data_IF_268382733249
#
_entry.id   IF_268382733249
#
_cell.length_a   1.000
_cell.length_b   1.000
_cell.length_c   1.000
_cell.angle_alpha   90.00
_cell.angle_beta   90.00
_cell.angle_gamma   90.00
#
_symmetry.space_group_name_H-M   'P 1'
#
loop_
_entity.id
_entity.type
_entity.pdbx_description
1 polymer ?
#
# COMPACT_ATOMS: atom_id res chain seq x y z
N UNK A 1 -7.70 -20.42 39.71
CA UNK A 1 -6.47 -20.70 38.91
C UNK A 1 -7.17 -21.81 38.02
N UNK A 2 -8.08 -22.30 37.58
CA UNK A 2 -8.50 -22.69 36.23
C UNK A 2 -8.76 -22.06 35.26
N UNK A 3 -9.60 -20.77 35.50
CA UNK A 3 -9.60 -20.10 34.29
C UNK A 3 -8.65 -19.21 33.84
N UNK A 4 -7.65 -19.17 34.97
CA UNK A 4 -6.41 -18.38 34.52
C UNK A 4 -5.25 -19.25 33.52
N UNK A 5 -5.44 -20.80 33.96
CA UNK A 5 -4.58 -21.43 33.14
C UNK A 5 -5.45 -22.11 31.33
N UNK A 6 -6.40 -21.63 31.82
CA UNK A 6 -7.32 -21.61 30.57
C UNK A 6 -7.11 -20.08 29.47
N UNK A 7 -7.14 -19.62 29.94
CA UNK A 7 -6.67 -17.77 29.63
C UNK A 7 -5.21 -17.76 28.76
N UNK A 8 -4.65 -18.52 29.70
CA UNK A 8 -3.09 -18.64 29.05
C UNK A 8 -2.94 -19.51 28.53
N UNK A 9 -3.52 -20.75 28.50
CA UNK A 9 -3.12 -21.75 27.41
C UNK A 9 -3.61 -21.67 25.66
N UNK A 10 -5.30 -20.92 26.08
CA UNK A 10 -6.54 -20.97 24.52
C UNK A 10 -6.00 -19.60 24.01
N UNK A 11 -5.73 -18.39 25.15
CA UNK A 11 -6.15 -16.84 24.73
C UNK A 11 -4.96 -16.24 24.37
N UNK A 12 -3.99 -16.45 24.67
CA UNK A 12 -2.51 -15.73 24.89
C UNK A 12 -2.02 -15.83 23.12
N UNK A 13 -1.63 -14.28 22.83
CA UNK A 13 -1.63 -14.10 21.78
C UNK A 13 -0.47 -14.72 21.11
N UNK A 14 0.94 -15.16 21.71
CA UNK A 14 1.75 -15.89 21.54
C UNK A 14 1.77 -17.31 21.19
N UNK A 15 0.77 -17.73 21.54
CA UNK A 15 -0.17 -19.46 21.22
C UNK A 15 -0.78 -19.08 19.99
N UNK A 16 -1.35 -17.90 19.64
CA UNK A 16 -2.41 -18.25 18.32
C UNK A 16 -1.82 -17.00 17.60
N UNK A 17 -0.99 -17.65 16.77
CA UNK A 17 -0.46 -16.57 15.94
C UNK A 17 -1.13 -17.09 14.85
N UNK A 18 -1.34 -18.58 14.23
CA UNK A 18 -1.97 -18.76 12.97
C UNK A 18 -3.35 -19.33 12.87
N UNK A 19 -4.11 -18.22 11.86
CA UNK A 19 -5.76 -18.84 12.35
C UNK A 19 -6.13 -19.88 11.59
N UNK A 20 -7.11 -20.63 13.08
CA UNK A 20 -7.77 -22.17 12.84
C UNK A 20 -7.94 -22.48 11.54
N UNK A 21 -8.85 -21.67 10.60
CA UNK A 21 -9.82 -21.98 10.13
C UNK A 21 -8.67 -22.32 8.33
N UNK A 22 -7.45 -21.39 8.42
CA UNK A 22 -7.17 -21.74 7.00
C UNK A 22 -5.02 -21.39 7.14
N UNK A 23 -4.75 -21.04 8.40
CA UNK A 23 -3.17 -21.50 8.80
C UNK A 23 -2.37 -19.93 8.09
N UNK A 24 -3.30 -19.12 8.25
CA UNK A 24 -2.61 -17.92 7.99
C UNK A 24 -2.46 -16.96 8.76
N UNK A 25 -0.96 -16.10 9.11
CA UNK A 25 -0.77 -15.46 10.20
C UNK A 25 -1.91 -14.65 10.40
N UNK A 26 -2.04 -14.02 11.92
CA UNK A 26 -3.03 -13.70 12.06
C UNK A 26 -2.22 -11.96 12.96
N UNK A 27 -1.18 -12.35 13.42
CA UNK A 27 -0.23 -11.63 14.16
C UNK A 27 0.71 -11.00 13.13
N UNK A 28 0.10 -9.83 12.43
CA UNK A 28 0.56 -9.37 11.38
C UNK A 28 1.41 -8.01 11.68
N UNK A 29 2.63 -7.19 11.76
CA UNK A 29 2.76 -5.88 11.54
C UNK A 29 1.71 -5.18 11.05
N UNK A 30 1.32 -3.94 11.23
CA UNK A 30 0.76 -3.18 10.36
C UNK A 30 0.97 -1.62 10.65
N UNK A 31 0.87 -0.95 9.66
CA UNK A 31 0.79 0.75 9.40
C UNK A 31 2.53 0.86 10.03
N UNK A 32 3.08 1.69 11.03
CA UNK A 32 3.95 2.18 10.90
C UNK A 32 4.57 1.00 11.32
N UNK A 33 4.54 -0.11 11.46
CA UNK A 33 5.44 -0.75 11.85
C UNK A 33 6.21 -1.56 10.18
N UNK A 34 5.28 -1.72 9.72
CA UNK A 34 5.52 -2.26 8.09
C UNK A 34 6.18 -1.02 7.40
N UNK A 35 5.21 0.27 7.44
CA UNK A 35 5.94 1.41 6.86
C UNK A 35 7.66 1.60 7.13
N UNK A 36 7.95 1.51 8.55
CA UNK A 36 9.61 1.49 8.79
C UNK A 36 10.34 0.24 8.64
N UNK A 37 9.91 -0.71 8.25
CA UNK A 37 10.57 -1.74 7.16
C UNK A 37 10.60 -1.83 6.10
N UNK A 38 9.52 -0.96 5.43
CA UNK A 38 9.47 -1.12 3.87
C UNK A 38 10.90 0.38 3.81
N UNK A 39 10.55 1.77 4.46
CA UNK A 39 11.67 2.22 4.09
C UNK A 39 12.93 2.41 4.46
N UNK A 40 13.29 1.05 5.62
CA UNK A 40 14.40 -0.15 6.00
C UNK A 40 15.09 -0.48 4.44
N UNK A 41 14.23 -1.48 4.23
CA UNK A 41 14.81 -2.06 3.25
C UNK A 41 14.84 -2.01 1.86
N UNK A 42 14.20 -0.26 1.30
CA UNK A 42 14.46 0.31 0.06
C UNK A 42 15.72 1.12 -0.31
N UNK A 43 16.17 0.64 -1.40
CA UNK A 43 17.26 0.98 -1.94
C UNK A 43 17.18 2.81 -2.63
N UNK A 44 18.29 3.43 -2.51
CA UNK A 44 18.54 4.81 -3.31
C UNK A 44 20.23 4.65 -3.74
N UNK A 45 19.89 5.39 -5.21
CA UNK A 45 20.81 5.37 -5.58
C UNK A 45 21.88 6.99 -5.52
N UNK A 46 23.43 6.23 -5.21
CA UNK A 46 23.99 8.26 -4.73
C UNK A 46 24.30 8.38 -3.27
N UNK A 47 24.19 7.27 -2.12
CA UNK A 47 23.45 7.58 -0.73
C UNK A 47 25.18 7.29 0.06
N UNK A 48 25.64 7.87 1.24
CA UNK A 48 27.03 7.70 1.68
C UNK A 48 26.75 6.29 1.78
N UNK A 49 28.21 5.76 1.63
CA UNK A 49 28.80 4.51 1.78
C UNK A 49 28.25 3.62 0.65
N UNK A 50 28.17 3.93 -0.53
CA UNK A 50 27.58 3.43 -2.07
C UNK A 50 28.75 2.66 -2.58
N UNK A 51 28.27 1.31 -3.23
CA UNK A 51 29.39 0.40 -2.87
C UNK A 51 30.66 -0.15 -2.32
N UNK A 52 30.53 0.26 -1.15
CA UNK A 52 31.31 -0.41 0.12
C UNK A 52 31.34 -2.31 0.32
N UNK A 53 32.51 -2.33 0.73
CA UNK A 53 32.10 -3.88 1.08
C UNK A 53 32.66 -4.26 2.51
N UNK A 54 31.98 -5.15 2.90
CA UNK A 54 31.73 -5.29 4.76
C UNK A 54 32.17 -7.10 4.79
N UNK A 55 32.91 -7.82 5.62
CA UNK A 55 33.40 -8.52 6.18
C UNK A 55 32.15 -8.93 7.05
N UNK A 56 31.68 -8.78 7.95
CA UNK A 56 30.68 -8.73 8.59
C UNK A 56 29.30 -7.53 8.88
N UNK A 57 28.22 -8.35 9.71
CA UNK A 57 27.38 -7.30 10.07
C UNK A 57 28.10 -6.36 11.35
N UNK A 58 28.72 -6.90 12.13
CA UNK A 58 29.33 -5.91 13.10
C UNK A 58 29.83 -4.81 12.49
N UNK A 59 30.75 -4.76 11.54
CA UNK A 59 31.45 -3.72 10.70
C UNK A 59 30.39 -2.84 10.12
N UNK A 60 29.59 -3.51 9.44
CA UNK A 60 28.08 -2.63 9.28
C UNK A 60 27.66 -1.94 10.35
N UNK A 61 27.15 -2.77 11.54
CA UNK A 61 26.61 -1.87 12.40
C UNK A 61 27.42 -0.53 13.27
N UNK A 62 28.91 -0.70 12.61
CA UNK A 62 29.98 0.31 13.48
C UNK A 62 29.98 1.38 12.70
N UNK A 63 30.00 1.27 11.44
CA UNK A 63 29.88 2.11 10.39
C UNK A 63 28.33 2.94 10.42
N UNK A 64 27.64 2.22 10.46
CA UNK A 64 26.20 2.73 10.70
C UNK A 64 25.99 3.55 11.51
N UNK A 65 26.55 3.22 13.17
CA UNK A 65 26.40 4.15 14.22
C UNK A 65 27.39 5.05 14.21
N UNK A 66 28.60 4.81 13.56
CA UNK A 66 29.60 6.40 12.95
C UNK A 66 28.80 7.16 12.15
N UNK A 67 27.89 6.82 11.44
CA UNK A 67 27.40 7.91 9.97
C UNK A 67 27.39 7.71 8.68
N UNK A 68 28.90 6.60 8.98
CA UNK A 68 30.18 6.62 7.49
C UNK A 68 28.81 6.15 6.55
N UNK A 69 27.78 5.31 6.72
CA UNK A 69 26.77 4.94 5.99
C UNK A 69 25.78 5.33 5.91
N UNK A 70 24.58 4.83 5.11
CA UNK A 70 23.24 5.36 5.04
C UNK A 70 22.25 3.66 5.28
N UNK A 71 21.02 3.39 5.37
CA UNK A 71 20.70 2.29 5.77
C UNK A 71 20.32 1.85 4.19
N UNK A 72 20.18 3.11 3.27
CA UNK A 72 19.81 2.92 1.87
C UNK A 72 20.81 2.42 0.38
N UNK A 73 22.43 2.79 1.09
CA UNK A 73 23.22 2.45 0.48
C UNK A 73 23.22 1.57 -0.11
N UNK A 74 23.77 0.87 -1.34
CA UNK A 74 23.78 -0.58 -1.72
C UNK A 74 25.29 -0.80 -1.23
N UNK A 75 25.55 -1.75 -1.06
CA UNK A 75 26.71 -2.14 -0.29
C UNK A 75 27.04 -3.96 -0.80
N UNK A 76 28.08 -4.32 -0.54
CA UNK A 76 28.60 -5.79 -0.66
C UNK A 76 28.93 -6.46 0.73
N UNK A 77 28.74 -7.88 1.20
CA UNK A 77 28.46 -8.12 2.24
C UNK A 77 29.23 -9.55 2.73
N UNK A 78 29.93 -10.13 2.87
CA UNK A 78 30.50 -11.42 3.49
C UNK A 78 29.16 -11.62 4.11
N UNK A 79 28.43 -13.08 3.83
CA UNK A 79 28.05 -13.99 5.28
C UNK A 79 28.37 -15.50 5.19
N UNK A 80 28.65 -15.67 5.88
CA UNK A 80 29.19 -17.74 6.22
C UNK A 80 29.85 -17.96 5.10
N UNK A 81 30.82 -16.53 4.60
CA UNK A 81 31.86 -17.42 3.74
C UNK A 81 31.40 -16.97 2.29
N UNK A 82 29.99 -16.40 1.85
CA UNK A 82 29.41 -16.14 0.24
C UNK A 82 29.63 -14.75 0.00
N UNK A 83 29.76 -14.29 -0.60
CA UNK A 83 29.26 -12.71 -1.12
C UNK A 83 28.13 -12.40 -1.93
N UNK A 84 27.29 -11.45 -1.02
CA UNK A 84 25.90 -10.85 -1.24
C UNK A 84 26.36 -9.52 -2.09
N UNK A 85 25.97 -9.80 -3.60
CA UNK A 85 26.36 -7.93 -4.03
C UNK A 85 24.86 -7.64 -3.87
N UNK A 86 24.81 -5.96 -4.16
CA UNK A 86 24.13 -5.17 -4.78
C UNK A 86 22.82 -5.71 -3.48
N UNK A 87 23.32 -5.55 -2.34
CA UNK A 87 22.45 -5.34 -1.24
C UNK A 87 22.33 -3.91 -0.43
N UNK A 88 21.35 -3.72 0.74
CA UNK A 88 21.23 -2.58 1.19
C UNK A 88 21.78 -2.98 2.87
N UNK A 89 22.25 -1.79 3.59
CA UNK A 89 22.66 -1.88 5.14
C UNK A 89 21.38 -1.99 5.58
N UNK A 90 19.85 -1.24 5.10
CA UNK A 90 18.84 -1.81 5.88
C UNK A 90 18.47 -2.92 5.37
N UNK A 91 18.57 -3.66 4.57
CA UNK A 91 18.43 -5.26 4.19
C UNK A 91 19.03 -5.88 5.22
N UNK A 92 20.51 -5.76 5.22
CA UNK A 92 21.00 -6.60 6.08
C UNK A 92 20.67 -6.34 7.79
N UNK A 93 20.43 -5.51 7.66
CA UNK A 93 20.16 -5.11 9.40
C UNK A 93 18.71 -5.77 9.64
N UNK A 94 17.55 -5.80 8.60
CA UNK A 94 16.48 -6.32 8.65
C UNK A 94 16.79 -7.91 8.48
N UNK A 95 17.81 -8.61 7.85
CA UNK A 95 18.00 -9.94 7.98
C UNK A 95 18.34 -10.34 9.24
N UNK A 96 19.41 -9.46 10.24
CA UNK A 96 19.63 -9.82 11.65
C UNK A 96 18.40 -10.07 12.35
N UNK A 97 17.41 -9.64 12.05
CA UNK A 97 16.30 -9.54 13.31
C UNK A 97 15.46 -11.20 12.81
N UNK A 98 16.24 -11.45 11.53
CA UNK A 98 15.72 -13.40 11.00
C UNK A 98 16.20 -14.10 11.80
N UNK A 99 15.34 -15.43 12.22
CA UNK A 99 15.81 -16.22 13.11
C UNK A 99 17.10 -16.95 11.89
N UNK A 100 17.78 -17.64 12.32
CA UNK A 100 19.29 -17.74 11.77
C UNK A 100 18.73 -18.83 10.72
N UNK A 101 17.86 -20.14 10.87
CA UNK A 101 17.41 -21.05 9.76
C UNK A 101 16.85 -19.90 8.40
N UNK A 102 16.43 -18.74 8.93
CA UNK A 102 15.88 -18.57 7.23
C UNK A 102 16.29 -17.82 5.94
N UNK A 103 16.30 -17.72 5.06
CA UNK A 103 17.24 -17.53 3.66
C UNK A 103 17.50 -15.87 4.24
N UNK A 104 18.37 -15.49 3.68
CA UNK A 104 18.38 -13.93 3.16
C UNK A 104 17.80 -13.84 1.94
N UNK A 105 16.84 -12.52 2.91
CA UNK A 105 16.21 -11.88 1.94
C UNK A 105 16.43 -10.26 0.70
N UNK A 106 17.10 -10.24 -0.02
CA UNK A 106 17.36 -9.08 -0.52
C UNK A 106 16.81 -8.32 -1.35
N UNK A 107 15.89 -7.72 -0.85
CA UNK A 107 14.43 -7.42 -1.84
C UNK A 107 13.62 -6.06 -0.59
N UNK A 108 13.03 -5.26 -1.35
CA UNK A 108 11.81 -4.21 -0.48
C UNK A 108 11.17 -5.44 0.13
N UNK A 109 10.83 -5.20 1.41
CA UNK A 109 9.87 -5.55 2.00
C UNK A 109 8.55 -5.13 2.30
N UNK A 110 7.38 -5.67 1.78
CA UNK A 110 5.94 -5.30 1.74
C UNK A 110 4.94 -5.70 2.84
N UNK A 111 3.72 -5.18 3.35
CA UNK A 111 3.06 -5.83 4.19
C UNK A 111 2.74 -7.44 3.66
N UNK A 112 2.66 -7.59 2.13
CA UNK A 112 2.91 -9.42 1.72
C UNK A 112 3.89 -9.95 1.92
N UNK A 113 4.91 -9.82 1.62
CA UNK A 113 6.05 -10.40 1.77
C UNK A 113 6.46 -10.76 3.51
N UNK A 114 5.88 -9.69 4.62
CA UNK A 114 6.06 -9.93 5.74
C UNK A 114 5.21 -11.08 6.55
N UNK A 115 3.97 -10.75 5.63
CA UNK A 115 2.86 -12.28 5.93
C UNK A 115 3.34 -13.51 5.47
N UNK A 116 4.07 -13.71 4.50
CA UNK A 116 5.00 -14.78 3.72
C UNK A 116 5.95 -14.65 4.91
N UNK A 117 6.88 -14.32 4.97
CA UNK A 117 8.34 -14.46 6.01
C UNK A 117 7.65 -14.78 7.32
N UNK A 118 6.56 -14.48 7.81
CA UNK A 118 5.80 -14.28 9.16
C UNK A 118 5.63 -16.35 9.18
N UNK A 119 4.78 -16.57 8.01
CA UNK A 119 4.15 -17.79 8.20
C UNK A 119 5.15 -19.15 7.51
N UNK A 120 6.83 -18.92 6.89
CA UNK A 120 7.67 -19.45 7.00
C UNK A 120 8.39 -19.45 8.28
N UNK A 121 8.47 -18.63 8.59
CA UNK A 121 9.24 -18.46 9.94
C UNK A 121 8.96 -19.41 11.18
N UNK A 122 7.24 -19.33 11.27
CA UNK A 122 6.63 -20.12 11.93
C UNK A 122 6.72 -21.85 11.36
N UNK A 123 6.60 -22.44 10.26
CA UNK A 123 6.71 -23.69 9.78
C UNK A 123 8.24 -23.80 9.78
N UNK A 124 8.78 -23.66 10.06
CA UNK A 124 10.22 -23.84 9.47
C UNK A 124 11.02 -23.76 11.25
N UNK A 125 10.79 -22.44 11.79
CA UNK A 125 11.63 -22.19 13.27
C UNK A 125 10.64 -22.47 14.16
N UNK A 126 9.58 -22.54 14.24
CA UNK A 126 8.79 -22.64 15.64
C UNK A 126 7.98 -21.49 15.75
N UNK A 127 6.26 -22.25 16.64
CA UNK A 127 6.25 -20.77 17.40
C UNK A 127 6.59 -19.81 18.26
N UNK A 128 8.10 -20.47 19.26
CA UNK A 128 8.66 -19.74 19.51
C UNK A 128 10.14 -18.71 19.37
N UNK A 129 10.46 -19.23 18.17
CA UNK A 129 11.28 -18.10 17.44
C UNK A 129 10.58 -17.07 16.48
N UNK A 130 9.38 -17.65 16.17
CA UNK A 130 8.50 -16.89 15.66
C UNK A 130 8.00 -15.45 16.35
N UNK A 131 7.46 -16.06 17.76
CA UNK A 131 7.35 -14.68 18.52
C UNK A 131 8.27 -13.44 19.20
N UNK A 132 9.22 -14.45 19.22
CA UNK A 132 10.67 -13.44 19.60
C UNK A 132 11.13 -12.38 18.21
N UNK A 133 11.08 -13.22 17.00
CA UNK A 133 10.92 -12.28 15.83
C UNK A 133 10.07 -11.48 15.11
N UNK A 134 8.87 -11.18 15.70
CA UNK A 134 7.42 -10.72 15.78
C UNK A 134 7.94 -8.79 16.52
N UNK A 135 8.19 -9.53 18.19
CA UNK A 135 9.01 -8.58 18.74
C UNK A 135 9.48 -7.55 18.53
N UNK A 136 10.95 -8.71 17.81
CA UNK A 136 12.26 -7.70 17.10
C UNK A 136 12.01 -6.84 16.23
N UNK A 137 10.91 -7.28 15.44
CA UNK A 137 10.23 -6.63 13.85
C UNK A 137 9.33 -5.82 14.16
N UNK A 138 8.94 -5.58 15.48
CA UNK A 138 7.75 -4.43 15.83
C UNK A 138 8.87 -3.13 16.04
N UNK A 139 10.08 -3.53 17.27
CA UNK A 139 10.64 -2.18 17.89
C UNK A 139 11.54 -2.33 16.22
N UNK A 140 12.41 -2.63 15.60
CA UNK A 140 12.54 -2.35 14.46
C UNK A 140 11.72 -1.49 13.58
N UNK A 141 10.61 -1.94 13.30
CA UNK A 141 10.10 -1.05 12.28
C UNK A 141 9.75 0.14 13.21
N UNK A 142 8.77 0.20 14.57
CA UNK A 142 8.87 1.85 14.70
C UNK A 142 9.88 2.22 15.07
N UNK A 143 11.14 1.74 15.06
CA UNK A 143 12.28 2.58 14.98
C UNK A 143 13.04 3.44 14.36
N UNK A 144 12.71 2.27 12.96
CA UNK A 144 12.59 2.94 11.49
C UNK A 144 11.65 3.83 10.85
N UNK A 145 10.57 3.99 11.54
CA UNK A 145 9.42 4.43 11.21
C UNK A 145 9.46 6.26 12.05
N UNK A 146 10.12 5.94 12.99
CA UNK A 146 10.46 7.05 13.69
C UNK A 146 11.44 8.14 13.27
N UNK A 147 12.36 7.24 12.64
CA UNK A 147 14.02 7.43 11.70
C UNK A 147 13.84 7.74 10.41
N UNK A 148 12.62 7.60 9.79
CA UNK A 148 12.51 7.84 8.54
C UNK A 148 11.60 9.35 8.46
N UNK A 149 10.72 10.15 9.90
CA UNK A 149 10.40 11.38 9.52
C UNK A 149 9.52 10.94 8.40
N UNK A 150 8.73 10.30 7.97
CA UNK A 150 7.81 10.71 6.90
C UNK A 150 6.43 11.59 7.13
N UNK A 151 6.43 12.46 6.42
CA UNK A 151 5.33 13.44 6.54
C UNK A 151 4.35 13.65 4.99
N UNK A 152 3.15 14.13 4.96
CA UNK A 152 2.47 14.34 3.64
C UNK A 152 2.06 16.28 3.76
N UNK A 153 2.76 16.38 2.69
CA UNK A 153 2.58 17.71 2.48
C UNK A 153 1.58 17.55 0.66
N UNK A 154 0.95 19.12 0.77
CA UNK A 154 0.23 18.79 -0.39
C UNK A 154 1.38 19.14 -1.90
N UNK A 155 2.49 19.61 -1.25
CA UNK A 155 3.29 19.33 -2.72
C UNK A 155 3.42 18.13 -3.32
N UNK A 156 3.50 16.78 -2.34
CA UNK A 156 3.90 15.52 -2.72
C UNK A 156 3.16 14.94 -3.63
N UNK A 157 1.78 16.06 -3.77
CA UNK A 157 0.72 14.78 -4.82
C UNK A 157 0.97 15.49 -5.81
N UNK A 158 1.29 14.91 -6.61
CA UNK A 158 1.72 15.32 -7.97
C UNK A 158 0.32 14.81 -8.98
N UNK A 159 -0.25 15.70 -9.99
CA UNK A 159 -1.15 15.80 -10.46
C UNK A 159 -0.59 14.97 -11.99
N UNK A 160 -0.94 14.05 -12.85
CA UNK A 160 -0.02 13.67 -13.98
C UNK A 160 -0.53 14.52 -15.22
N UNK A 161 0.76 14.57 -15.61
CA UNK A 161 0.62 15.81 -16.67
C UNK A 161 -0.10 15.52 -17.62
N UNK A 162 -0.42 14.06 -18.30
CA UNK A 162 -1.15 13.74 -19.34
C UNK A 162 -2.70 13.08 -18.77
N UNK A 163 -3.05 13.97 -17.88
CA UNK A 163 -4.83 13.69 -17.05
C UNK A 163 -5.39 14.36 -18.36
N UNK A 164 -4.72 15.56 -18.79
CA UNK A 164 -5.92 16.34 -19.84
C UNK A 164 -5.77 15.42 -20.73
N UNK A 165 -5.10 14.78 -21.74
CA UNK A 165 -5.14 14.09 -22.29
C UNK A 165 -5.72 12.89 -22.73
N UNK A 166 -5.65 11.83 -21.34
CA UNK A 166 -6.34 10.85 -21.00
C UNK A 166 -7.93 10.92 -21.11
N UNK A 167 -8.25 11.99 -20.51
CA UNK A 167 -9.37 12.31 -20.35
C UNK A 167 -10.53 12.97 -21.69
N UNK A 168 -9.54 13.75 -22.26
CA UNK A 168 -9.93 14.46 -23.92
C UNK A 168 -10.63 13.02 -24.56
N UNK A 169 -9.45 12.29 -24.58
CA UNK A 169 -9.82 10.66 -25.64
C UNK A 169 -10.85 10.22 -24.96
N UNK A 170 -11.22 9.97 -23.59
CA UNK A 170 -12.18 9.41 -23.28
C UNK A 170 -13.37 10.43 -23.71
N UNK A 171 -13.51 11.06 -23.37
CA UNK A 171 -15.03 12.62 -23.88
C UNK A 171 -15.06 12.16 -25.42
N UNK A 172 -13.95 11.94 -26.23
CA UNK A 172 -14.10 11.68 -27.70
C UNK A 172 -14.86 10.29 -28.01
N UNK A 173 -14.34 9.47 -26.72
CA UNK A 173 -14.61 7.96 -27.60
C UNK A 173 -16.30 8.32 -26.52
N UNK A 174 -16.71 8.68 -25.69
CA UNK A 174 -18.34 8.58 -25.22
C UNK A 174 -18.89 9.51 -26.33
N UNK A 175 -18.26 10.69 -26.74
CA UNK A 175 -19.39 11.69 -28.03
C UNK A 175 -19.56 10.55 -29.27
N UNK A 176 -18.64 9.84 -29.65
CA UNK A 176 -18.87 8.79 -30.22
C UNK A 176 -20.03 7.68 -30.18
N UNK A 177 -20.43 7.25 -29.06
CA UNK A 177 -21.04 6.41 -28.68
C UNK A 177 -22.41 7.18 -28.27
N UNK A 178 -22.27 8.09 -28.36
CA UNK A 178 -23.48 8.95 -27.72
C UNK A 178 -23.99 9.26 -30.00
N UNK A 179 -23.48 9.52 -30.66
CA UNK A 179 -23.44 9.87 -31.79
C UNK A 179 -24.05 8.66 -32.53
N UNK A 180 -23.60 7.89 -31.91
CA UNK A 180 -24.71 5.79 -32.42
C UNK A 180 -25.51 5.72 -31.49
N UNK A 181 -25.89 6.54 -30.50
CA UNK A 181 -26.83 6.08 -29.97
C UNK A 181 -28.28 7.19 -30.66
N UNK A 182 -27.72 8.42 -31.14
CA UNK A 182 -28.46 8.87 -31.89
C UNK A 182 -29.25 8.65 -33.12
N UNK A 183 -27.91 7.89 -33.46
CA UNK A 183 -28.51 7.10 -35.09
C UNK A 183 -29.27 5.55 -34.87
N UNK A 184 -29.70 5.49 -33.86
CA UNK A 184 -30.29 4.16 -33.12
C UNK A 184 -29.58 3.01 -33.86
N UNK A 185 -28.02 2.61 -33.60
CA UNK A 185 -27.52 1.92 -33.63
C UNK A 185 -27.41 0.67 -32.43
N UNK A 186 -27.75 1.14 -31.08
CA UNK A 186 -27.26 1.35 -29.87
C UNK A 186 -28.18 1.62 -29.08
N UNK A 187 -28.76 0.34 -28.41
CA UNK A 187 -30.10 0.66 -27.50
C UNK A 187 -29.49 1.43 -26.17
N UNK A 188 -30.21 1.87 -25.09
CA UNK A 188 -29.78 2.84 -24.18
C UNK A 188 -28.90 2.01 -23.22
N UNK A 189 -29.56 0.72 -22.50
CA UNK A 189 -29.10 0.03 -22.04
C UNK A 189 -27.40 -0.32 -22.16
N UNK A 190 -27.09 -0.50 -23.58
CA UNK A 190 -25.56 -0.61 -24.54
C UNK A 190 -25.03 0.70 -24.14
N UNK A 191 -25.39 1.76 -24.76
CA UNK A 191 -24.94 3.04 -24.59
C UNK A 191 -24.33 3.39 -23.23
N UNK A 192 -25.11 3.10 -22.19
CA UNK A 192 -24.89 3.16 -20.79
C UNK A 192 -23.80 2.28 -20.29
N UNK A 193 -23.73 1.58 -20.81
CA UNK A 193 -22.71 0.16 -20.24
C UNK A 193 -21.64 0.24 -20.74
N UNK A 194 -21.47 0.93 -21.93
CA UNK A 194 -20.16 1.33 -22.92
C UNK A 194 -20.00 3.03 -22.65
N UNK A 195 -20.33 3.84 -21.63
CA UNK A 195 -20.33 5.00 -21.33
C UNK A 195 -19.39 4.48 -19.88
N UNK A 196 -19.95 3.75 -18.95
CA UNK A 196 -19.48 3.42 -17.84
C UNK A 196 -17.71 2.56 -18.25
N UNK A 197 -18.33 1.73 -18.94
CA UNK A 197 -16.79 1.09 -19.22
C UNK A 197 -15.69 1.84 -20.23
N UNK A 198 -16.31 2.86 -20.46
CA UNK A 198 -14.91 4.20 -21.16
C UNK A 198 -14.39 4.54 -19.74
N UNK A 199 -15.64 5.28 -18.88
CA UNK A 199 -15.08 5.97 -18.10
C UNK A 199 -14.10 5.42 -17.10
N UNK A 200 -14.51 3.76 -16.39
CA UNK A 200 -13.47 2.95 -15.82
C UNK A 200 -12.20 2.95 -16.49
N UNK A 201 -11.98 1.97 -17.58
CA UNK A 201 -10.97 2.14 -18.12
C UNK A 201 -10.01 3.91 -18.19
N UNK A 202 -10.40 4.86 -18.44
CA UNK A 202 -9.91 6.25 -18.23
C UNK A 202 -9.85 6.20 -16.92
N UNK A 203 -10.40 6.44 -15.62
CA UNK A 203 -9.99 6.12 -14.44
C UNK A 203 -8.72 5.57 -14.20
N UNK A 204 -8.58 4.24 -14.39
CA UNK A 204 -7.53 3.47 -14.19
C UNK A 204 -6.37 3.22 -14.94
N UNK A 205 -6.19 3.73 -16.12
CA UNK A 205 -5.22 4.76 -17.04
C UNK A 205 -4.58 5.78 -16.25
N UNK A 206 -5.37 6.87 -15.97
CA UNK A 206 -4.74 8.34 -15.48
C UNK A 206 -4.72 7.91 -13.80
N UNK A 207 -4.90 6.30 -13.19
CA UNK A 207 -4.39 5.82 -11.87
C UNK A 207 -3.08 5.25 -12.25
N UNK A 208 -2.81 4.39 -13.60
CA UNK A 208 -1.67 3.96 -13.80
C UNK A 208 -0.49 5.17 -13.84
N UNK A 209 -0.81 6.34 -14.48
CA UNK A 209 0.13 6.81 -15.25
C UNK A 209 0.30 8.17 -13.67
N UNK A 210 -0.56 7.85 -13.14
CA UNK A 210 -0.33 8.65 -11.29
C UNK A 210 0.89 8.60 -10.59
N UNK A 211 0.62 6.79 -10.48
CA UNK A 211 1.72 5.80 -10.23
C UNK A 211 3.14 6.17 -10.06
N UNK A 212 3.33 5.67 -11.79
CA UNK A 212 4.32 6.14 -12.10
C UNK A 212 5.02 7.09 -12.02
N UNK A 213 4.27 8.21 -12.22
CA UNK A 213 4.81 9.51 -11.82
C UNK A 213 5.63 9.57 -10.27
N UNK A 214 4.71 8.70 -9.05
CA UNK A 214 4.93 9.02 -7.61
C UNK A 214 6.28 8.05 -7.53
N UNK A 215 6.40 6.51 -8.76
CA UNK A 215 7.20 5.97 -8.23
C UNK A 215 8.68 6.72 -8.46
N UNK A 216 8.81 7.46 -9.75
CA UNK A 216 9.71 8.09 -10.41
C UNK A 216 9.93 9.34 -9.50
N UNK A 217 9.14 9.96 -8.76
CA UNK A 217 9.76 10.82 -7.60
C UNK A 217 10.46 10.18 -6.63
N UNK A 218 11.36 11.22 -6.47
CA UNK A 218 12.60 11.48 -5.21
C UNK A 218 13.18 9.83 -5.51
N UNK A 219 13.30 8.99 -6.44
CA UNK A 219 13.71 7.94 -6.59
C UNK A 219 12.94 6.39 -6.16
N UNK A 220 11.29 6.96 -5.05
CA UNK A 220 10.27 6.74 -5.05
C UNK A 220 10.09 6.36 -3.65
N UNK A 221 11.01 7.54 -3.09
CA UNK A 221 10.72 8.05 -1.60
C UNK A 221 10.38 9.36 -1.46
N UNK A 222 8.81 9.23 -2.45
CA UNK A 222 7.58 10.54 -2.31
C UNK A 222 6.59 9.47 -0.98
N UNK A 223 6.36 10.48 0.12
CA UNK A 223 5.56 9.83 1.33
C UNK A 223 4.61 9.29 0.85
N UNK A 224 3.56 9.48 -0.54
CA UNK A 224 1.97 8.70 -0.52
C UNK A 224 2.59 7.60 -1.28
N UNK A 225 3.62 7.44 -2.42
CA UNK A 225 4.11 5.95 -3.02
C UNK A 225 4.24 5.67 -2.00
N UNK A 226 4.75 5.78 -0.86
CA UNK A 226 5.53 4.48 -0.15
C UNK A 226 4.48 4.27 1.18
N UNK A 227 3.68 5.23 1.25
CA UNK A 227 2.39 4.46 2.40
C UNK A 227 1.78 3.80 1.50
N UNK A 228 1.57 3.92 0.33
CA UNK A 228 0.06 2.97 -0.63
C UNK A 228 0.89 1.71 -1.20
N UNK A 229 2.57 1.66 -1.46
CA UNK A 229 3.50 0.44 -1.90
C UNK A 229 3.43 -0.10 -1.41
N UNK A 230 3.84 -0.17 0.09
CA UNK A 230 4.23 -1.06 1.49
C UNK A 230 2.85 -1.73 1.72
N UNK A 231 1.69 -1.14 1.43
CA UNK A 231 0.50 -1.57 1.87
C UNK A 231 -0.08 -0.97 3.66
N UNK A 232 1.03 0.19 4.27
CA UNK A 232 0.76 -0.12 5.50
C UNK A 232 -0.41 1.64 5.89
N UNK A 233 -0.99 2.08 5.02
CA UNK A 233 -1.62 2.77 5.04
C UNK A 233 -1.79 3.43 3.24
N UNK A 234 -3.43 3.72 3.46
CA UNK A 234 -3.90 4.31 2.29
C UNK A 234 -4.15 2.94 1.05
N UNK A 235 -5.52 2.72 0.21
CA UNK A 235 -4.93 2.13 -0.76
C UNK A 235 -4.87 2.79 -2.07
N UNK A 236 -4.65 2.15 -3.12
CA UNK A 236 -4.67 2.99 -4.24
C UNK A 236 -5.56 3.84 -4.74
N UNK A 237 -6.78 3.31 -4.60
CA UNK A 237 -7.99 3.72 -4.66
C UNK A 237 -8.36 5.13 -4.30
N UNK A 238 -7.84 5.19 -2.81
CA UNK A 238 -7.63 6.44 -2.20
C UNK A 238 -6.72 7.73 -2.59
N UNK A 239 -5.54 7.14 -2.95
CA UNK A 239 -4.65 8.01 -3.82
C UNK A 239 -5.09 8.57 -4.82
N UNK A 240 -5.75 7.72 -5.93
CA UNK A 240 -6.00 8.49 -7.06
C UNK A 240 -6.97 9.41 -7.08
N UNK A 241 -7.74 9.29 -5.82
CA UNK A 241 -8.92 10.42 -5.86
C UNK A 241 -8.00 11.63 -4.99
N UNK A 242 -7.16 11.95 -4.50
CA UNK A 242 -5.96 12.63 -3.83
C UNK A 242 -5.17 13.37 -5.54
N UNK A 243 -4.85 12.24 -6.46
CA UNK A 243 -4.24 13.40 -7.60
C UNK A 243 -4.44 12.94 -8.66
N UNK A 244 -5.31 11.83 -8.85
CA UNK A 244 -5.85 11.57 -10.38
C UNK A 244 -7.36 12.13 -10.63
N UNK A 245 -8.05 11.31 -10.81
CA UNK A 245 -9.71 11.83 -10.62
C UNK A 245 -10.47 10.84 -9.62
N UNK A 246 -11.60 11.30 -9.53
CA UNK A 246 -12.50 10.65 -8.52
C UNK A 246 -12.87 9.78 -9.10
N UNK A 247 -13.51 9.91 -10.21
CA UNK A 247 -14.57 8.90 -10.92
C UNK A 247 -15.83 8.60 -11.01
N UNK A 248 -16.19 7.26 -11.60
CA UNK A 248 -17.61 7.12 -11.48
C UNK A 248 -18.31 6.94 -9.53
N UNK A 249 -19.72 7.61 -9.47
CA UNK A 249 -20.11 7.39 -8.24
C UNK A 249 -21.60 6.94 -8.41
N UNK A 250 -21.41 5.86 -7.43
CA UNK A 250 -22.99 5.13 -7.64
C UNK A 250 -24.12 5.95 -6.98
N UNK A 251 -25.26 6.05 -7.17
CA UNK A 251 -26.54 6.13 -6.96
C UNK A 251 -26.95 5.86 -5.59
N UNK A 252 -28.03 7.00 -5.00
CA UNK A 252 -28.12 6.17 -3.77
C UNK A 252 -29.05 5.27 -3.61
N UNK A 253 -29.21 4.19 -2.87
CA UNK A 253 -30.37 2.96 -3.19
C UNK A 253 -31.69 3.88 -3.03
N UNK A 254 -32.43 3.96 -3.34
CA UNK A 254 -34.08 4.14 -3.48
C UNK A 254 -34.33 2.52 -2.76
N UNK A 255 -34.64 2.69 -1.52
CA UNK A 255 -34.64 0.94 -0.67
C UNK A 255 -36.46 0.73 -1.45
N UNK A 256 -36.56 -0.56 -1.95
CA UNK A 256 -37.38 -1.50 -1.77
C UNK A 256 -37.56 -2.31 -3.06
N UNK A 257 -36.73 -2.10 -4.40
CA UNK A 257 -36.68 -2.61 -5.01
C UNK A 257 -35.41 -3.26 -5.15
N UNK A 258 -34.98 -4.16 -5.59
CA UNK A 258 -33.54 -5.18 -5.83
C UNK A 258 -32.71 -5.12 -6.96
N UNK A 259 -32.87 -4.07 -7.45
CA UNK A 259 -32.28 -3.46 -8.36
C UNK A 259 -30.92 -3.12 -7.72
N UNK A 260 -29.67 -3.40 -8.49
CA UNK A 260 -28.36 -3.12 -8.11
C UNK A 260 -28.25 -1.40 -8.52
N UNK A 261 -27.70 -0.57 -7.37
CA UNK A 261 -27.62 0.99 -7.43
C UNK A 261 -26.48 0.97 -8.62
N UNK A 262 -27.57 1.71 -9.64
CA UNK A 262 -26.92 2.12 -10.85
C UNK A 262 -25.81 3.22 -10.62
N UNK A 263 -24.97 3.64 -11.13
CA UNK A 263 -23.58 4.25 -11.14
C UNK A 263 -24.23 5.28 -11.80
N UNK A 264 -23.96 6.69 -12.06
CA UNK A 264 -24.36 8.24 -12.48
C UNK A 264 -23.17 8.02 -13.65
N UNK A 265 -23.57 7.91 -14.51
CA UNK A 265 -22.82 8.53 -15.78
C UNK A 265 -21.82 9.27 -15.98
N UNK A 266 -22.13 10.87 -15.78
CA UNK A 266 -21.53 11.59 -15.85
C UNK A 266 -20.57 11.42 -14.06
N UNK A 267 -18.38 10.96 -14.75
CA UNK A 267 -17.83 11.11 -13.58
C UNK A 267 -17.46 12.36 -13.27
N UNK A 268 -16.48 12.14 -11.86
CA UNK A 268 -15.80 13.31 -11.06
C UNK A 268 -14.87 13.15 -11.98
N UNK A 269 -14.17 14.19 -12.68
CA UNK A 269 -13.18 14.33 -13.24
C UNK A 269 -12.04 15.12 -12.61
N UNK A 270 -12.53 15.54 -11.32
CA UNK A 270 -11.57 16.72 -10.61
C UNK A 270 -10.83 15.51 -9.71
N UNK A 271 -9.92 15.83 -9.18
CA UNK A 271 -9.36 15.25 -7.57
C UNK A 271 -9.65 16.42 -6.47
N UNK A 272 -9.29 15.44 -5.56
CA UNK A 272 -9.17 16.34 -4.51
C UNK A 272 -8.08 18.22 -4.16
N UNK A 273 -6.79 17.73 -4.52
CA UNK A 273 -6.20 18.56 -4.87
C UNK A 273 -6.85 20.00 -5.75
N UNK A 274 -7.59 19.73 -6.65
CA UNK A 274 -7.51 20.60 -7.54
C UNK A 274 -9.21 21.25 -7.13
N UNK A 275 -9.61 20.57 -5.97
CA UNK A 275 -11.00 20.98 -5.61
C UNK A 275 -12.36 20.65 -6.63
N UNK A 276 -13.50 20.20 -5.69
CA UNK A 276 -14.26 19.71 -6.47
C UNK A 276 -15.52 20.77 -6.74
N UNK A 277 -16.28 21.13 -7.73
CA UNK A 277 -17.01 21.71 -8.16
C UNK A 277 -18.41 21.64 -7.20
N UNK A 278 -19.42 22.93 -7.16
CA UNK A 278 -20.64 22.61 -6.72
C UNK A 278 -21.73 21.14 -6.74
N UNK A 279 -21.13 21.06 -8.00
CA UNK A 279 -22.20 20.02 -8.71
C UNK A 279 -21.18 18.68 -8.42
N UNK A 280 -20.20 18.50 -8.37
CA UNK A 280 -19.33 17.35 -7.83
C UNK A 280 -19.47 16.61 -6.60
N UNK A 281 -19.40 17.76 -6.03
CA UNK A 281 -19.17 18.09 -4.28
C UNK A 281 -20.85 17.29 -3.94
N UNK A 282 -22.25 17.62 -4.78
CA UNK A 282 -23.19 17.36 -4.22
C UNK A 282 -23.13 15.75 -4.87
N UNK A 283 -22.45 15.29 -5.89
CA UNK A 283 -22.92 14.15 -6.68
C UNK A 283 -22.45 12.69 -5.77
N UNK A 284 -20.85 13.42 -5.01
CA UNK A 284 -20.14 12.70 -4.38
C UNK A 284 -20.39 12.27 -2.92
N UNK A 285 -20.98 13.65 -2.37
CA UNK A 285 -21.71 13.42 -1.07
C UNK A 285 -22.79 12.27 -0.38
N UNK A 286 -23.23 12.07 -1.76
CA UNK A 286 -24.59 10.92 -1.12
C UNK A 286 -23.89 9.70 -1.01
N UNK A 287 -22.50 9.25 -1.64
CA UNK A 287 -21.95 8.01 -1.28
C UNK A 287 -21.10 8.31 -0.04
N UNK A 288 -20.47 9.48 -0.11
CA UNK A 288 -19.72 9.76 1.30
C UNK A 288 -20.35 9.44 2.65
N UNK A 289 -21.16 10.36 2.88
CA UNK A 289 -22.27 9.92 3.91
C UNK A 289 -23.22 9.10 4.59
N UNK A 290 -23.36 7.99 3.02
CA UNK A 290 -23.85 6.51 3.69
C UNK A 290 -22.69 6.00 4.10
N UNK A 291 -21.77 6.10 3.42
CA UNK A 291 -20.42 5.11 3.84
C UNK A 291 -20.21 5.47 5.55
N UNK A 292 -19.93 6.45 5.52
CA UNK A 292 -19.58 7.44 7.39
C UNK A 292 -20.65 7.06 7.71
N UNK A 293 -22.17 7.06 7.76
CA UNK A 293 -22.93 6.28 8.72
C UNK A 293 -23.04 5.15 8.48
N UNK A 294 -22.55 4.13 7.40
CA UNK A 294 -22.79 2.69 7.04
C UNK A 294 -21.26 2.13 8.67
N UNK A 295 -20.64 2.77 8.11
CA UNK A 295 -19.67 2.53 9.06
C UNK A 295 -19.70 2.47 10.68
N UNK A 296 -20.12 3.79 11.76
CA UNK A 296 -20.43 4.03 12.50
C UNK A 296 -21.56 2.88 12.75
N UNK A 297 -22.63 2.60 12.61
CA UNK A 297 -23.56 1.49 13.11
C UNK A 297 -22.72 0.39 12.57
N UNK A 298 -22.46 -0.31 12.35
CA UNK A 298 -21.85 -1.66 12.10
C UNK A 298 -21.03 -1.22 13.47
N UNK A 299 -19.86 -0.34 13.48
CA UNK A 299 -19.06 -0.51 14.58
C UNK A 299 -20.10 -0.78 16.06
N UNK A 300 -20.76 0.03 16.11
CA UNK A 300 -22.23 -0.11 17.36
C UNK A 300 -22.56 -1.54 17.55
N UNK A 301 -22.91 -2.29 16.17
CA UNK A 301 -23.36 -3.54 16.26
C UNK A 301 -22.38 -4.65 16.29
N UNK A 302 -20.98 -4.57 16.36
CA UNK A 302 -19.93 -5.63 16.61
C UNK A 302 -19.92 -5.75 18.20
#
# INVERSE_FOLDING_TARGET
AEAQTEAWLLMLSSHNILHPAHGRPIAIPSQDMVLGTYYLTRSRDGELGEGSSFGSFEEISLAFENNEITPHAKINIRLNGEWINDTTVGRVIFNNVLPDEMPFYNETIDKKKITSIIGKSYKDCGNFKTVSFLDELKDLGFGFAYKSGLSIAISDIHIPDRKDELLAKADASVEDIQEKYERHVLTEGERYNKVIDIWTHATNDVAAEMFMELESDNQGFNPLFMMADSGARGSQDQIKQLAGMRGLMAKPKKSMSGASGEIIENPIKANFKEGLSAFEYFISTHGARKGLAETALKTADA
#
